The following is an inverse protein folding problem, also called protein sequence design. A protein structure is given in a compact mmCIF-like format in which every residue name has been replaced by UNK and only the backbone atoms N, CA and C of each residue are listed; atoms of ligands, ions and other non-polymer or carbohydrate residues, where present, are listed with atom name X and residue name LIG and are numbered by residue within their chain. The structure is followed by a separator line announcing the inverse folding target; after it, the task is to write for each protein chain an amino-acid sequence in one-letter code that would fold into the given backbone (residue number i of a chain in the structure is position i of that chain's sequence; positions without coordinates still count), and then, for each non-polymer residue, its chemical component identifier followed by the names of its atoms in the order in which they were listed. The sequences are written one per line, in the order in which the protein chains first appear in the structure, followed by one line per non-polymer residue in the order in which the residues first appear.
data_IF_282236092999
#
_entry.id   IF_282236092999
#
_cell.length_a   1.000
_cell.length_b   1.000
_cell.length_c   1.000
_cell.angle_alpha   90.00
_cell.angle_beta   90.00
_cell.angle_gamma   90.00
#
_symmetry.space_group_name_H-M   'P 1'
#
loop_
_entity.id
_entity.type
_entity.pdbx_description
1 polymer ?
#
# COMPACT_ATOMS: atom_id res chain seq x y z
N UNK A 1 16.74 11.91 -3.31
CA UNK A 1 15.26 11.93 -3.18
C UNK A 1 15.64 11.42 -1.21
N UNK A 2 14.98 12.42 -0.34
CA UNK A 2 14.93 12.28 1.01
C UNK A 2 13.51 10.67 0.85
N UNK A 3 14.04 9.52 1.78
CA UNK A 3 13.22 8.92 1.96
C UNK A 3 12.01 9.72 3.20
N UNK A 4 10.68 9.60 3.14
CA UNK A 4 10.10 10.03 3.79
C UNK A 4 9.71 9.51 5.05
N UNK A 5 10.56 7.77 4.76
CA UNK A 5 10.84 7.26 6.40
C UNK A 5 12.12 6.83 6.48
N UNK A 6 12.30 6.45 7.50
CA UNK A 6 13.92 6.11 7.69
C UNK A 6 14.32 4.36 7.42
N UNK A 7 12.87 3.80 7.56
CA UNK A 7 12.84 2.28 7.17
C UNK A 7 12.23 2.14 6.07
N UNK A 8 12.68 0.79 5.45
CA UNK A 8 11.98 -0.06 4.21
C UNK A 8 10.42 0.34 4.03
N UNK A 9 10.04 0.37 2.94
CA UNK A 9 8.52 0.85 3.07
C UNK A 9 7.98 -0.23 2.48
N UNK A 10 7.51 -1.26 2.68
CA UNK A 10 6.77 -2.35 2.44
C UNK A 10 5.57 -1.67 2.20
N UNK A 11 4.80 -1.73 0.55
CA UNK A 11 3.56 -1.59 -0.15
C UNK A 11 3.06 -2.49 -0.13
N UNK A 12 1.93 -2.79 0.94
CA UNK A 12 1.04 -3.84 0.71
C UNK A 12 -0.43 -3.10 -0.23
N UNK A 13 -0.39 -3.95 -1.81
CA UNK A 13 -0.82 -3.48 -2.61
C UNK A 13 -2.60 -4.27 -2.74
N UNK A 14 -3.57 -3.88 -2.20
CA UNK A 14 -4.79 -4.30 -2.15
C UNK A 14 -5.96 -3.50 -3.14
N UNK A 15 -7.25 -4.61 -2.90
CA UNK A 15 -8.46 -4.09 -3.51
C UNK A 15 -8.93 -2.30 -3.05
N UNK A 16 -9.41 -1.69 -3.76
CA UNK A 16 -9.72 -0.17 -3.69
C UNK A 16 -10.83 -0.51 -2.29
N UNK A 17 -11.89 -1.36 -2.37
CA UNK A 17 -12.77 -1.38 -1.55
C UNK A 17 -12.52 -1.47 0.02
N UNK A 18 -11.26 -2.12 -0.08
CA UNK A 18 -10.27 -2.60 1.09
C UNK A 18 -10.03 -1.56 1.89
N UNK A 19 -8.99 -0.71 1.14
CA UNK A 19 -8.32 0.55 1.35
C UNK A 19 -9.18 2.07 2.18
N UNK A 20 -9.93 1.51 1.07
CA UNK A 20 -11.61 2.85 1.01
C UNK A 20 -12.38 2.35 2.41
N UNK A 21 -12.46 1.62 2.82
CA UNK A 21 -13.38 1.22 4.02
C UNK A 21 -12.51 1.33 5.33
N UNK A 22 -10.76 0.89 5.23
CA UNK A 22 -9.62 1.64 6.51
C UNK A 22 -9.81 3.03 6.56
N UNK A 23 -9.45 3.58 4.96
CA UNK A 23 -9.89 5.29 5.68
C UNK A 23 -10.73 5.83 5.87
N UNK A 24 -12.39 4.94 5.90
CA UNK A 24 -13.64 5.09 6.59
C UNK A 24 -13.36 4.46 8.09
N UNK A 25 -12.25 4.34 8.58
CA UNK A 25 -12.00 3.51 9.64
C UNK A 25 -12.74 2.43 10.29
N UNK A 26 -13.55 1.31 9.06
CA UNK A 26 -14.18 0.56 9.07
C UNK A 26 -13.27 -0.58 9.49
N UNK A 27 -13.17 -1.05 10.64
CA UNK A 27 -11.69 -1.99 11.18
C UNK A 27 -12.41 -3.58 11.28
N UNK A 28 -13.69 -3.51 11.45
CA UNK A 28 -14.32 -5.19 11.73
C UNK A 28 -14.10 -6.29 10.67
N UNK A 29 -14.01 -5.97 9.85
CA UNK A 29 -13.38 -6.89 8.49
C UNK A 29 -12.57 -7.52 8.33
N UNK A 30 -11.62 -6.69 9.08
CA UNK A 30 -9.70 -6.99 8.18
C UNK A 30 -9.01 -8.05 9.53
N UNK A 31 -9.87 -8.68 10.07
CA UNK A 31 -8.37 -9.13 11.13
C UNK A 31 -7.11 -9.97 10.83
N UNK A 32 -7.24 -10.39 9.10
CA UNK A 32 -5.73 -10.71 8.87
C UNK A 32 -5.00 -9.33 8.75
N UNK A 33 -5.15 -7.94 8.67
CA UNK A 33 -4.70 -6.54 8.59
C UNK A 33 -3.31 -6.79 10.36
N UNK A 34 -4.09 -6.94 11.26
CA UNK A 34 -3.01 -7.14 12.09
C UNK A 34 -1.93 -8.37 12.06
N UNK A 35 -1.92 -9.09 11.46
CA UNK A 35 -0.72 -9.72 10.98
C UNK A 35 0.23 -9.57 10.50
N UNK A 36 -0.28 -8.73 9.48
CA UNK A 36 0.46 -7.86 8.60
C UNK A 36 1.18 -6.52 9.28
N UNK A 37 0.32 -5.79 10.03
CA UNK A 37 1.16 -5.09 10.98
C UNK A 37 2.45 -5.89 12.23
N UNK A 38 1.59 -6.86 12.80
CA UNK A 38 2.79 -7.73 13.67
C UNK A 38 3.94 -7.97 12.56
N UNK A 39 3.77 -8.55 11.92
CA UNK A 39 5.08 -8.74 10.72
C UNK A 39 6.30 -7.81 10.08
N UNK A 40 5.33 -6.74 10.31
CA UNK A 40 6.07 -5.16 9.56
C UNK A 40 6.74 -5.03 11.09
N UNK A 41 6.34 -4.81 12.12
CA UNK A 41 6.77 -4.50 13.30
C UNK A 41 8.14 -4.77 13.63
N UNK A 42 7.76 -6.31 13.52
CA UNK A 42 9.19 -7.55 13.72
C UNK A 42 10.28 -7.37 12.87
N UNK A 43 10.21 -6.78 11.85
CA UNK A 43 10.76 -7.00 10.72
C UNK A 43 11.13 -5.57 10.53
N UNK A 44 10.88 -4.73 11.34
CA UNK A 44 11.47 -3.31 11.66
C UNK A 44 10.92 -2.13 10.45
N UNK A 45 9.85 -2.85 9.64
CA UNK A 45 9.47 -1.93 8.17
C UNK A 45 7.89 -1.33 8.27
N UNK A 46 8.14 -0.73 7.57
CA UNK A 46 6.94 0.51 7.28
C UNK A 46 6.06 -0.06 6.56
N UNK A 47 4.69 -0.40 6.87
CA UNK A 47 3.61 -0.88 5.79
C UNK A 47 2.66 0.38 5.37
N UNK A 48 3.19 0.12 4.31
CA UNK A 48 1.88 1.16 3.54
C UNK A 48 0.97 0.40 2.64
N UNK A 49 -0.53 0.96 3.06
CA UNK A 49 -1.83 -0.15 2.24
C UNK A 49 -1.77 1.09 1.11
N UNK A 50 -1.96 0.77 0.22
CA UNK A 50 -2.57 1.50 -0.84
C UNK A 50 -3.38 0.43 -2.39
N UNK A 51 -3.87 0.99 -3.09
CA UNK A 51 -5.10 0.75 -4.30
C UNK A 51 -4.81 0.88 -5.59
N UNK A 52 -5.46 0.44 -6.96
CA UNK A 52 -5.00 0.86 -8.16
C UNK A 52 -5.16 2.25 -8.06
N UNK A 53 -6.06 3.24 -7.45
CA UNK A 53 -6.75 4.47 -7.59
C UNK A 53 -6.24 4.98 -7.31
N UNK A 54 -4.70 4.66 -6.21
CA UNK A 54 -4.10 6.18 -5.68
C UNK A 54 -2.69 5.79 -6.29
N UNK A 55 -2.81 5.35 -7.66
CA UNK A 55 -1.22 5.38 -8.24
C UNK A 55 -1.26 6.17 -9.33
N UNK A 56 0.04 6.73 -9.57
CA UNK A 56 0.12 7.69 -10.56
C UNK A 56 1.58 7.72 -10.92
N UNK A 57 1.79 7.57 -12.23
CA UNK A 57 3.48 7.40 -12.86
C UNK A 57 3.84 8.87 -13.67
N UNK A 58 2.32 9.79 -13.90
CA UNK A 58 3.31 11.06 -14.31
C UNK A 58 2.26 12.22 -13.44
N UNK A 59 2.90 12.99 -12.48
CA UNK A 59 3.94 12.27 -11.76
C UNK A 59 4.35 11.27 -10.88
N UNK A 60 5.12 10.68 -10.58
CA UNK A 60 5.41 9.45 -9.53
C UNK A 60 4.67 10.18 -8.38
N UNK A 61 3.78 9.11 -8.25
CA UNK A 61 3.25 9.53 -6.51
C UNK A 61 1.73 8.19 -6.51
N UNK A 62 1.86 7.58 -5.05
CA UNK A 62 1.14 6.38 -4.66
C UNK A 62 0.54 7.27 -3.43
N UNK A 63 -0.72 7.20 -3.58
CA UNK A 63 -1.82 7.70 -2.33
C UNK A 63 -2.21 6.36 -1.84
N UNK A 64 -2.05 6.08 -0.38
CA UNK A 64 -2.43 5.46 0.10
C UNK A 64 -2.47 5.52 2.00
N UNK A 65 -2.49 4.67 2.43
CA UNK A 65 -2.40 4.48 4.17
C UNK A 65 -1.51 3.97 4.94
N UNK A 66 -1.09 4.80 6.12
CA UNK A 66 -0.39 4.08 6.77
C UNK A 66 -1.17 3.85 7.99
N UNK A 67 -1.08 3.23 9.65
CA UNK A 67 -1.79 2.89 10.80
C UNK A 67 -0.97 3.83 11.79
N UNK A 68 -1.23 4.88 12.23
CA UNK A 68 -0.60 5.85 13.36
C UNK A 68 -0.97 5.26 14.04
N UNK A 69 -0.14 4.47 14.93
CA UNK A 69 -0.35 3.71 15.90
C UNK A 69 -0.53 4.36 17.47
N UNK A 70 0.06 5.81 17.59
CA UNK A 70 0.30 6.79 18.59
C UNK A 70 -1.40 7.16 18.42
N UNK A 71 -2.25 7.49 17.39
CA UNK A 71 -3.48 7.94 17.40
C UNK A 71 -4.64 6.68 16.95
N UNK A 72 -4.16 5.46 17.57
CA UNK A 72 -4.79 4.69 16.79
C UNK A 72 -5.87 4.75 15.69
N UNK A 73 -5.22 4.97 14.41
CA UNK A 73 -6.08 5.51 13.18
C UNK A 73 -5.33 5.50 11.68
N UNK A 74 -5.83 5.09 10.87
CA UNK A 74 -5.07 4.98 9.69
C UNK A 74 -5.49 6.78 9.01
N UNK A 75 -4.38 7.04 8.96
CA UNK A 75 -3.77 8.21 8.24
C UNK A 75 -3.48 8.43 6.86
N UNK A 76 -4.29 9.09 5.69
CA UNK A 76 -3.58 9.08 4.10
C UNK A 76 -2.15 9.60 3.90
N UNK A 77 -1.55 9.09 3.27
CA UNK A 77 0.09 9.62 3.17
C UNK A 77 0.11 9.27 1.58
N UNK A 78 0.94 10.41 0.82
CA UNK A 78 1.28 9.76 -0.54
C UNK A 78 3.38 9.62 -0.25
N UNK A 79 3.78 8.59 -1.28
CA UNK A 79 4.99 8.80 -1.64
C UNK A 79 5.17 8.18 -2.63
N UNK A 80 6.52 8.70 -2.66
CA UNK A 80 6.80 8.14 -4.69
C UNK A 80 6.74 6.75 -5.12
N UNK A 81 7.01 5.79 -4.24
CA UNK A 81 6.87 4.39 -4.43
C UNK A 81 7.68 3.66 -3.49
N UNK A 82 6.64 2.89 -2.88
CA UNK A 82 7.39 1.78 -2.22
C UNK A 82 8.51 0.99 -2.49
N UNK A 83 9.28 0.64 -1.46
CA UNK A 83 10.65 -0.37 -1.78
C UNK A 83 10.50 -1.47 -2.08
N UNK A 84 9.68 -1.94 -1.34
CA UNK A 84 9.08 -3.65 -1.90
C UNK A 84 7.68 -3.10 -1.83
N UNK A 85 6.89 -4.06 -3.07
CA UNK A 85 5.29 -4.55 -3.36
C UNK A 85 5.26 -6.02 -2.79
N UNK A 86 4.26 -6.01 -1.96
CA UNK A 86 3.70 -7.46 -1.18
C UNK A 86 2.41 -6.85 -1.79
N UNK A 87 1.81 -7.86 -3.23
CA UNK A 87 1.09 -7.72 -3.63
C UNK A 87 0.11 -8.77 -3.12
N UNK A 88 -1.27 -8.47 -2.54
CA UNK A 88 -2.64 -9.00 -1.98
C UNK A 88 -3.98 -8.33 -2.92
N UNK A 89 -3.54 -8.09 -3.91
CA UNK A 89 -4.87 -7.64 -5.15
C UNK A 89 -5.47 -8.71 -5.60
N UNK A 90 -6.63 -8.93 -5.70
CA UNK A 90 -7.31 -9.79 -6.25
C UNK A 90 -8.06 -9.28 -7.76
N UNK A 91 -8.77 -8.03 -7.56
CA UNK A 91 -9.44 -7.51 -8.53
C UNK A 91 -10.63 -8.18 -8.98
N UNK A 92 -11.56 -7.38 -9.29
CA UNK A 92 -13.34 -7.37 -9.51
C UNK A 92 -13.32 -7.89 -11.05
N UNK A 93 -12.74 -7.01 -11.88
CA UNK A 93 -12.69 -7.16 -13.69
C UNK A 93 -11.63 -6.91 -14.37
N UNK A 94 -11.43 -7.72 -15.24
CA UNK A 94 -10.74 -7.34 -16.26
C UNK A 94 -9.80 -5.71 -16.50
N UNK A 95 -10.63 -4.82 -16.49
CA UNK A 95 -10.61 -3.31 -16.23
C UNK A 95 -9.08 -3.11 -15.44
N UNK A 96 -9.60 -3.50 -14.02
CA UNK A 96 -9.14 -3.42 -12.94
C UNK A 96 -7.79 -4.08 -12.72
N UNK A 97 -7.75 -5.60 -13.38
CA UNK A 97 -6.82 -6.53 -13.48
C UNK A 97 -5.63 -5.86 -14.72
N UNK A 98 -5.75 -5.67 -15.94
CA UNK A 98 -5.45 -4.86 -16.71
C UNK A 98 -4.44 -3.39 -15.81
N UNK A 99 -5.12 -2.57 -14.83
CA UNK A 99 -4.64 -1.81 -14.24
C UNK A 99 -3.35 -2.22 -13.66
N UNK A 100 -4.12 -2.81 -12.74
CA UNK A 100 -3.01 -3.55 -11.60
C UNK A 100 -1.77 -4.48 -12.38
N UNK A 101 -1.99 -5.33 -13.68
CA UNK A 101 -0.70 -5.94 -14.54
C UNK A 101 0.61 -4.38 -14.50
N UNK A 102 -0.42 -3.34 -15.41
CA UNK A 102 0.46 -1.97 -15.54
C UNK A 102 1.32 -1.80 -14.42
N UNK A 103 0.55 -1.12 -13.10
CA UNK A 103 0.94 -1.08 -12.07
C UNK A 103 2.00 -1.65 -11.49
N UNK A 104 2.33 -3.05 -11.74
CA UNK A 104 3.07 -4.01 -11.39
C UNK A 104 4.35 -4.11 -12.19
N UNK A 105 4.28 -3.71 -13.63
CA UNK A 105 5.35 -3.34 -14.46
C UNK A 105 5.81 -2.66 -14.12
N UNK A 106 5.30 -1.50 -14.20
CA UNK A 106 5.88 0.57 -13.50
C UNK A 106 6.96 0.21 -12.37
N UNK A 107 5.85 -0.67 -11.46
CA UNK A 107 7.20 -0.42 -10.04
C UNK A 107 8.06 -1.77 -10.41
N UNK A 108 7.86 -2.67 -11.11
CA UNK A 108 9.29 -3.40 -11.64
C UNK A 108 10.75 -2.65 -11.99
N UNK A 109 9.67 -2.08 -13.07
CA UNK A 109 10.94 -1.08 -14.17
C UNK A 109 11.30 -0.17 -13.69
N UNK A 110 10.65 0.57 -12.22
CA UNK A 110 11.32 1.47 -11.08
C UNK A 110 12.22 0.81 -9.85
N UNK A 111 12.47 -0.87 -9.77
CA UNK A 111 13.43 -1.02 -8.90
C UNK A 111 12.50 -1.77 -7.57
N UNK A 112 11.35 -1.29 -7.87
CA UNK A 112 10.55 -2.02 -6.41
C UNK A 112 10.59 -3.57 -6.34
N UNK A 113 11.01 -4.04 -5.60
CA UNK A 113 11.23 -5.19 -5.10
C UNK A 113 9.47 -6.33 -5.14
N UNK A 114 9.90 -7.73 -5.16
CA UNK A 114 8.68 -8.44 -4.73
C UNK A 114 9.01 -8.91 -3.91
#
# INVERSE_FOLDING_TARGET
MRKAFDRPIVGLFLDSWVVNSLKKQRYGIFFRLDLFFRAAERAGVTLFLFSIDGVSFNPDRVEGIIYNRPRQRWEPIAISRPDILYDRFVGRSPAQEKRADFIRRQFHRRGVLK
#
